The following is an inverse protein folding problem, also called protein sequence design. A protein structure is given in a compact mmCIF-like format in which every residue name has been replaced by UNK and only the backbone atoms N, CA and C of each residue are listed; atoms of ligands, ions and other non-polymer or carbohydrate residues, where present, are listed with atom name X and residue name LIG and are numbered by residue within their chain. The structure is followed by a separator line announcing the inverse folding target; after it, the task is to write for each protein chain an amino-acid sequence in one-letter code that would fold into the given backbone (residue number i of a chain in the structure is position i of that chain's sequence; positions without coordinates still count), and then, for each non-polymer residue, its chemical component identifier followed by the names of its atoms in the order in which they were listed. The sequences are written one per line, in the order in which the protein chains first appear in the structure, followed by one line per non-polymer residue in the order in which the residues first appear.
data_IF_001283030677
#
_entry.id   IF_001283030677
#
_cell.length_a   1.000
_cell.length_b   1.000
_cell.length_c   1.000
_cell.angle_alpha   90.00
_cell.angle_beta   90.00
_cell.angle_gamma   90.00
#
_symmetry.space_group_name_H-M   'P 1'
#
loop_
_entity.id
_entity.type
_entity.pdbx_description
1 polymer ?
#
# COMPACT_ATOMS: atom_id res chain seq x y z
N UNK A 1 -5.15 -4.16 -4.65
CA UNK A 1 -4.52 -3.08 -5.05
C UNK A 1 -3.64 -2.63 -5.47
N UNK A 2 -2.93 -2.33 -4.02
CA UNK A 2 -0.97 -2.11 -4.00
C UNK A 2 -0.35 -3.47 -4.76
N UNK A 3 -0.60 -4.23 -4.43
CA UNK A 3 0.16 -5.52 -4.82
C UNK A 3 -0.11 -5.34 -6.76
N UNK A 4 -1.59 -5.37 -6.50
CA UNK A 4 -1.19 -5.26 -8.29
C UNK A 4 -0.41 -3.95 -9.05
N UNK A 5 -0.02 -3.46 -8.24
CA UNK A 5 0.72 -2.20 -8.65
C UNK A 5 -0.11 -0.50 -9.13
N UNK A 6 -1.46 -0.62 -8.22
CA UNK A 6 -1.38 0.74 -8.52
C UNK A 6 -1.55 1.57 -7.95
N UNK A 7 -1.53 2.76 -8.58
CA UNK A 7 -0.83 4.34 -7.44
C UNK A 7 -1.76 4.77 -6.58
N UNK A 8 -1.08 5.32 -5.66
CA UNK A 8 -2.69 5.99 -4.60
C UNK A 8 -3.91 6.84 -5.29
N UNK A 9 -3.69 7.28 -6.57
CA UNK A 9 -4.51 8.22 -7.18
C UNK A 9 -5.40 6.88 -7.39
N UNK A 10 -4.72 6.40 -8.47
CA UNK A 10 -5.82 5.02 -8.64
C UNK A 10 -6.43 4.46 -8.00
N UNK A 11 -6.30 3.85 -6.84
CA UNK A 11 -6.74 3.09 -5.83
C UNK A 11 -7.76 4.43 -4.81
N UNK A 12 -7.85 5.41 -4.93
CA UNK A 12 -8.38 6.65 -4.27
C UNK A 12 -9.73 6.78 -5.31
N UNK A 13 -9.77 6.94 -6.50
CA UNK A 13 -10.73 7.18 -7.70
C UNK A 13 -11.16 5.73 -7.40
N UNK A 14 -10.73 4.38 -7.86
CA UNK A 14 -11.97 3.10 -7.48
C UNK A 14 -12.37 2.86 -6.63
N UNK A 15 -12.00 3.21 -5.47
CA UNK A 15 -12.72 3.19 -3.95
C UNK A 15 -13.65 4.68 -3.62
N UNK A 16 -13.93 5.66 -4.14
CA UNK A 16 -14.27 7.00 -4.01
C UNK A 16 -13.88 7.55 -2.66
N UNK A 17 -12.57 7.44 -2.33
CA UNK A 17 -11.71 7.81 -1.28
C UNK A 17 -10.88 8.98 -1.71
N UNK A 18 -10.58 9.03 -0.41
CA UNK A 18 -9.75 11.05 -0.60
C UNK A 18 -8.25 10.07 -0.52
N UNK A 19 -7.49 10.60 -1.47
CA UNK A 19 -5.75 9.86 -1.68
C UNK A 19 -4.83 9.99 -0.68
N UNK A 20 -5.30 11.00 0.30
CA UNK A 20 -4.94 10.80 2.13
C UNK A 20 -5.50 9.49 2.91
N UNK A 21 -6.64 9.25 2.72
CA UNK A 21 -6.99 8.13 3.34
C UNK A 21 -6.41 7.00 2.86
N UNK A 22 -5.87 6.89 1.59
CA UNK A 22 -5.05 5.84 1.05
C UNK A 22 -4.06 5.54 1.30
N UNK A 23 -3.36 7.06 1.62
CA UNK A 23 -1.76 7.11 2.05
C UNK A 23 -1.75 7.04 3.61
N UNK A 24 -3.08 7.10 4.51
CA UNK A 24 -2.76 6.57 5.97
C UNK A 24 -3.32 4.99 6.09
N UNK A 25 -3.89 4.03 4.82
CA UNK A 25 -4.35 2.96 5.18
C UNK A 25 -2.69 2.17 4.83
N UNK A 26 -2.07 2.63 3.63
CA UNK A 26 -0.82 2.56 3.41
C UNK A 26 0.30 2.63 4.32
N UNK A 27 -0.06 3.33 5.51
CA UNK A 27 1.14 3.45 6.16
C UNK A 27 0.65 2.29 7.53
N UNK A 28 -0.51 2.33 7.54
CA UNK A 28 -0.81 1.46 8.65
C UNK A 28 -0.71 0.22 7.93
N UNK A 29 -0.75 -0.37 6.99
CA UNK A 29 -0.28 -1.54 6.59
C UNK A 29 1.07 -1.41 6.57
N UNK A 30 2.13 -0.64 6.22
CA UNK A 30 3.46 -0.78 6.67
C UNK A 30 3.99 -0.95 8.30
N UNK A 31 3.17 -0.12 8.93
CA UNK A 31 3.51 -0.37 10.25
C UNK A 31 2.98 -1.98 10.60
N UNK A 32 1.85 -2.70 10.29
CA UNK A 32 1.16 -3.52 10.55
C UNK A 32 2.41 -5.28 9.76
N UNK A 33 2.75 -5.57 8.82
CA UNK A 33 3.81 -5.68 8.03
C UNK A 33 5.26 -5.25 8.80
N UNK A 34 5.56 -4.42 9.81
CA UNK A 34 6.87 -4.36 10.48
C UNK A 34 7.62 -3.67 9.44
N UNK A 35 7.38 -3.04 8.35
CA UNK A 35 7.82 -2.20 7.12
C UNK A 35 7.79 -0.61 7.87
N UNK A 36 7.32 -0.37 8.84
CA UNK A 36 7.84 1.05 9.54
C UNK A 36 9.70 1.45 9.37
N UNK A 37 9.76 2.46 9.02
CA UNK A 37 11.34 2.86 9.11
C UNK A 37 12.28 2.09 8.68
N UNK A 38 11.94 1.26 7.38
CA UNK A 38 12.70 0.22 6.45
C UNK A 38 12.20 1.13 5.07
N UNK A 39 13.61 0.43 3.81
CA UNK A 39 13.80 0.74 2.99
C UNK A 39 13.23 -0.12 1.84
N UNK A 40 12.47 -0.84 2.35
CA UNK A 40 11.56 -1.93 1.70
C UNK A 40 9.88 -1.57 1.08
N UNK A 41 10.21 -1.56 -0.08
CA UNK A 41 9.08 -0.94 -0.73
C UNK A 41 7.98 -2.17 -0.36
N UNK A 42 6.60 -1.59 -0.28
CA UNK A 42 5.46 -2.25 0.46
C UNK A 42 4.94 -3.36 -0.71
N UNK A 43 5.09 -2.81 -1.82
CA UNK A 43 4.52 -3.68 -3.46
C UNK A 43 5.43 -4.77 -3.67
N UNK A 44 6.68 -4.49 -3.15
CA UNK A 44 7.73 -5.91 -3.68
C UNK A 44 7.69 -6.47 -2.59
N UNK A 45 7.70 -6.16 -1.23
CA UNK A 45 7.21 -7.05 -0.21
C UNK A 45 5.79 -8.01 -0.14
N UNK A 46 4.59 -7.19 -0.67
CA UNK A 46 3.37 -7.82 -0.29
C UNK A 46 3.34 -9.20 -1.69
N UNK A 47 4.13 -9.10 -2.60
CA UNK A 47 4.65 -10.13 -4.03
C UNK A 47 5.06 -10.80 -3.82
N UNK A 48 6.10 -11.17 -2.51
CA UNK A 48 6.45 -11.98 -1.80
C UNK A 48 5.70 -13.04 -1.16
N UNK A 49 4.42 -12.90 -1.05
CA UNK A 49 3.76 -13.74 -0.55
C UNK A 49 2.77 -14.36 -1.13
N UNK A 50 2.78 -14.23 -2.91
CA UNK A 50 2.02 -14.89 -4.06
C UNK A 50 2.72 -16.19 -4.76
N UNK A 51 3.82 -16.60 -3.72
CA UNK A 51 4.44 -18.22 -4.37
C UNK A 51 3.30 -19.09 -4.74
#
# INVERSE_FOLDING_TARGET
LVKEGKTNKEIAELLFLSKNTILFHRYNIRTKLGLKNTKINLRTHLLSYDT
#
